data_IF_889398532243
#
_entry.id   IF_889398532243
#
_cell.length_a   1.000
_cell.length_b   1.000
_cell.length_c   1.000
_cell.angle_alpha   90.00
_cell.angle_beta   90.00
_cell.angle_gamma   90.00
#
_symmetry.space_group_name_H-M   'P 1'
#
loop_
_entity.id
_entity.type
_entity.pdbx_description
1 polymer ?
#
# COMPACT_ATOMS: atom_id res chain seq x y z
N UNK A 1 13.18 -33.01 -18.86
CA UNK A 1 13.75 -32.15 -19.55
C UNK A 1 14.29 -30.70 -18.96
N UNK A 2 15.48 -30.75 -19.57
CA UNK A 2 17.11 -29.56 -19.13
C UNK A 2 15.92 -28.36 -20.16
N UNK A 3 15.34 -27.51 -19.40
CA UNK A 3 14.92 -25.75 -20.22
C UNK A 3 16.23 -24.89 -19.68
N UNK A 4 16.71 -24.44 -21.38
CA UNK A 4 17.95 -23.51 -21.04
C UNK A 4 17.95 -21.95 -20.13
N UNK A 5 18.25 -21.71 -19.39
CA UNK A 5 17.62 -20.05 -18.48
C UNK A 5 17.97 -19.33 -19.78
N UNK A 6 16.35 -18.46 -19.73
CA UNK A 6 16.58 -17.27 -20.40
C UNK A 6 17.57 -16.24 -20.58
N UNK A 7 17.94 -15.96 -21.33
CA UNK A 7 19.48 -14.79 -21.31
C UNK A 7 19.09 -13.49 -21.70
N UNK A 8 18.51 -12.57 -21.21
CA UNK A 8 18.64 -11.56 -21.77
C UNK A 8 19.80 -10.93 -21.87
N UNK A 9 20.03 -9.82 -22.92
CA UNK A 9 21.10 -8.98 -23.13
C UNK A 9 20.77 -7.76 -22.81
N UNK A 10 19.45 -7.58 -21.91
CA UNK A 10 18.90 -5.98 -21.79
C UNK A 10 18.89 -6.26 -20.30
N UNK A 11 19.50 -5.01 -19.55
CA UNK A 11 18.97 -4.81 -18.69
C UNK A 11 17.83 -4.30 -17.71
N UNK A 12 17.53 -4.22 -16.68
CA UNK A 12 16.32 -4.00 -15.94
C UNK A 12 16.47 -2.70 -14.77
N UNK A 13 15.82 -1.50 -15.30
CA UNK A 13 16.29 -0.34 -14.44
C UNK A 13 15.35 -0.74 -12.99
N UNK A 14 16.06 -0.39 -11.70
CA UNK A 14 15.03 0.04 -10.66
C UNK A 14 13.94 1.15 -10.72
N UNK A 15 13.20 0.75 -10.30
CA UNK A 15 11.79 1.38 -10.18
C UNK A 15 11.25 1.71 -8.81
N UNK A 16 10.80 3.02 -8.70
CA UNK A 16 9.96 3.73 -7.35
C UNK A 16 8.49 3.79 -8.16
N UNK A 17 7.38 3.75 -7.45
CA UNK A 17 6.67 4.43 -7.18
C UNK A 17 5.86 4.30 -6.33
N UNK A 18 5.02 5.38 -6.47
CA UNK A 18 3.72 5.90 -5.78
C UNK A 18 2.70 6.26 -6.52
N UNK A 19 1.40 6.89 -5.78
CA UNK A 19 0.47 7.02 -6.13
C UNK A 19 -0.62 8.25 -5.73
N UNK A 20 -0.95 9.02 -6.21
CA UNK A 20 -2.28 10.00 -5.45
C UNK A 20 -3.90 9.31 -5.70
N UNK A 21 -5.07 10.18 -5.52
CA UNK A 21 -6.15 9.47 -5.64
C UNK A 21 -6.55 9.51 -7.28
N UNK A 22 -5.99 10.21 -8.16
CA UNK A 22 -5.76 10.73 -9.72
C UNK A 22 -4.44 10.25 -10.50
N UNK A 23 -3.29 10.01 -10.06
CA UNK A 23 -2.31 9.75 -10.79
C UNK A 23 -1.08 8.72 -10.64
N UNK A 24 -0.80 8.16 -10.62
CA UNK A 24 0.49 7.23 -11.01
C UNK A 24 2.10 7.65 -11.03
N UNK A 25 2.49 7.48 -10.42
CA UNK A 25 3.93 8.48 -10.53
C UNK A 25 5.02 7.04 -10.76
N UNK A 26 5.84 6.74 -11.48
CA UNK A 26 7.10 6.04 -11.88
C UNK A 26 8.40 6.69 -12.08
N UNK A 27 9.26 6.38 -10.96
CA UNK A 27 10.76 6.81 -11.14
C UNK A 27 11.42 5.69 -11.64
N UNK A 28 11.96 6.15 -12.57
CA UNK A 28 13.05 4.99 -13.30
C UNK A 28 14.25 5.61 -12.79
N UNK A 29 14.95 4.33 -11.94
CA UNK A 29 16.03 5.17 -11.52
C UNK A 29 17.35 4.62 -12.09
N UNK A 30 17.57 5.50 -12.93
CA UNK A 30 18.57 5.63 -14.52
C UNK A 30 19.12 7.43 -14.48
N UNK A 31 20.66 7.10 -13.96
CA UNK A 31 21.38 8.31 -13.68
C UNK A 31 22.19 8.79 -15.14
N UNK A 32 22.12 10.08 -15.58
CA UNK A 32 22.79 10.58 -16.69
C UNK A 32 22.02 10.24 -18.33
N UNK A 33 20.71 9.90 -18.03
CA UNK A 33 20.06 9.32 -18.94
C UNK A 33 19.95 10.33 -20.10
N UNK A 34 20.30 10.58 -21.09
CA UNK A 34 19.98 11.91 -22.32
C UNK A 34 19.03 11.41 -23.06
N UNK A 35 19.11 10.43 -23.85
CA UNK A 35 18.05 10.39 -24.82
C UNK A 35 17.45 8.67 -24.67
N UNK A 36 16.33 8.83 -24.45
CA UNK A 36 15.53 7.30 -24.34
C UNK A 36 14.29 7.47 -24.85
N UNK A 37 13.57 6.10 -25.28
CA UNK A 37 12.50 6.35 -25.85
C UNK A 37 11.49 5.71 -24.77
N UNK A 38 10.31 6.30 -24.93
CA UNK A 38 9.47 6.06 -23.70
C UNK A 38 7.88 6.29 -24.79
N UNK A 39 7.37 5.12 -24.73
CA UNK A 39 6.06 4.66 -25.10
C UNK A 39 4.63 4.21 -24.18
N UNK A 40 3.51 5.01 -23.92
CA UNK A 40 2.61 4.99 -22.82
C UNK A 40 1.55 4.27 -23.68
N UNK A 41 0.51 2.89 -23.15
CA UNK A 41 -0.27 3.02 -24.07
C UNK A 41 -1.42 2.67 -22.68
N UNK A 42 -2.64 2.41 -23.04
CA UNK A 42 -3.63 2.35 -21.66
C UNK A 42 -3.42 1.74 -20.47
N UNK A 43 -2.73 0.71 -20.58
CA UNK A 43 -2.33 -0.38 -20.30
C UNK A 43 -1.01 -1.13 -20.01
N UNK A 44 0.05 -0.54 -20.36
CA UNK A 44 1.04 -0.79 -20.31
C UNK A 44 2.15 0.44 -20.95
N UNK A 45 3.39 0.49 -20.49
CA UNK A 45 4.26 1.56 -20.31
C UNK A 45 5.90 0.91 -20.96
N UNK A 46 6.29 1.23 -21.99
CA UNK A 46 7.55 0.52 -22.22
C UNK A 46 8.77 1.63 -22.37
N UNK A 47 9.60 1.70 -21.93
CA UNK A 47 11.26 2.43 -22.12
C UNK A 47 12.22 1.64 -22.32
N UNK A 48 12.45 2.25 -23.00
CA UNK A 48 14.21 1.64 -24.08
C UNK A 48 15.05 2.73 -23.84
N UNK A 49 16.83 2.49 -23.36
CA UNK A 49 17.22 3.53 -23.57
C UNK A 49 19.15 2.51 -23.37
N UNK A 50 20.11 3.61 -23.84
CA UNK A 50 21.82 2.87 -24.40
C UNK A 50 22.10 3.83 -23.62
N UNK A 51 22.91 3.16 -22.40
CA UNK A 51 23.57 4.13 -21.47
C UNK A 51 24.95 3.46 -20.83
N UNK A 52 26.31 4.02 -21.36
CA UNK A 52 27.37 3.34 -20.86
C UNK A 52 27.67 2.10 -21.87
N UNK A 53 27.11 1.96 -22.80
CA UNK A 53 27.32 0.84 -24.12
C UNK A 53 26.65 -0.57 -23.31
N UNK A 54 25.60 -0.17 -22.24
CA UNK A 54 24.50 -1.24 -21.69
C UNK A 54 22.96 -0.63 -22.65
N UNK A 55 22.63 -1.86 -22.83
CA UNK A 55 21.58 -1.57 -23.11
C UNK A 55 20.10 -1.40 -21.65
N UNK A 56 19.56 -0.86 -21.60
CA UNK A 56 17.86 -0.81 -20.84
C UNK A 56 17.05 -0.98 -21.24
N UNK A 57 16.21 -1.86 -20.45
CA UNK A 57 14.75 -2.06 -21.43
C UNK A 57 13.74 -2.51 -20.42
N UNK A 58 12.60 -2.41 -20.42
CA UNK A 58 11.41 -2.12 -19.46
C UNK A 58 10.01 -2.28 -20.32
N UNK A 59 9.30 -3.18 -20.13
CA UNK A 59 7.81 -3.21 -19.88
C UNK A 59 7.23 -3.45 -18.96
N UNK A 60 6.16 -2.46 -18.36
CA UNK A 60 5.56 -2.41 -17.49
C UNK A 60 3.85 -2.56 -17.79
N UNK A 61 3.19 -3.73 -17.38
CA UNK A 61 1.78 -3.69 -17.39
C UNK A 61 1.30 -3.20 -16.51
N UNK A 62 0.59 -1.97 -16.54
CA UNK A 62 -0.15 -1.70 -15.27
C UNK A 62 -1.23 -2.32 -14.96
N UNK A 63 -1.03 -1.81 -13.56
CA UNK A 63 -2.66 -2.76 -12.47
C UNK A 63 -3.65 -2.31 -13.00
N UNK A 64 -4.00 -0.89 -13.67
CA UNK A 64 -4.95 -0.18 -13.72
C UNK A 64 -4.86 0.54 -15.39
N UNK A 65 -6.05 0.82 -16.15
CA UNK A 65 -5.91 1.91 -17.15
C UNK A 65 -5.41 2.90 -16.33
N UNK A 66 -4.93 3.32 -17.45
CA UNK A 66 -4.18 5.02 -17.49
C UNK A 66 -4.57 6.05 -19.07
N UNK A 67 -4.60 7.11 -18.93
CA UNK A 67 -5.55 8.25 -19.72
C UNK A 67 -4.19 8.50 -20.59
N UNK A 68 -3.40 7.56 -21.77
CA UNK A 68 -2.00 7.69 -22.29
C UNK A 68 -1.44 9.07 -23.06
N UNK A 69 -2.79 9.62 -23.36
CA UNK A 69 -2.79 11.24 -24.26
C UNK A 69 -2.54 12.25 -22.99
N UNK A 70 -2.54 11.97 -21.64
CA UNK A 70 -2.42 12.98 -20.58
C UNK A 70 -0.99 12.69 -19.83
N UNK A 71 -0.35 11.63 -19.99
CA UNK A 71 0.94 11.40 -18.92
C UNK A 71 1.68 12.65 -19.66
N UNK A 72 2.84 12.80 -18.66
CA UNK A 72 3.66 13.79 -19.29
C UNK A 72 5.31 13.25 -18.16
N UNK A 73 6.12 13.15 -19.14
CA UNK A 73 7.42 12.72 -18.30
C UNK A 73 7.99 14.09 -18.08
N UNK A 74 9.27 13.56 -16.86
CA UNK A 74 10.50 14.75 -16.67
C UNK A 74 11.66 13.79 -16.08
N UNK A 75 12.51 14.04 -17.12
CA UNK A 75 13.90 13.74 -17.28
C UNK A 75 14.70 14.72 -15.71
N UNK A 76 15.09 14.63 -14.39
CA UNK A 76 16.29 14.87 -13.66
C UNK A 76 17.44 14.70 -13.53
N UNK A 77 17.85 14.51 -14.51
CA UNK A 77 18.95 13.44 -14.86
C UNK A 77 19.75 12.58 -13.87
N UNK A 78 18.96 12.28 -12.47
CA UNK A 78 19.25 10.88 -11.62
C UNK A 78 18.06 10.18 -11.81
N UNK A 79 16.52 10.10 -12.20
CA UNK A 79 15.47 9.36 -12.47
C UNK A 79 15.02 10.22 -13.37
N UNK A 80 14.00 9.58 -14.04
CA UNK A 80 13.09 9.59 -15.03
C UNK A 80 12.04 9.72 -14.65
N UNK A 81 11.19 10.64 -14.12
CA UNK A 81 9.67 10.40 -13.43
C UNK A 81 8.45 10.39 -14.97
N UNK A 82 8.04 9.76 -14.59
CA UNK A 82 6.40 9.13 -15.23
C UNK A 82 5.15 9.71 -14.87
N UNK A 83 4.47 10.76 -15.26
CA UNK A 83 3.50 11.02 -14.04
C UNK A 83 2.35 10.24 -15.00
N UNK A 84 1.43 9.34 -14.74
CA UNK A 84 0.55 8.69 -15.19
C UNK A 84 -1.00 9.24 -14.57
N UNK A 85 -2.11 9.74 -15.85
CA UNK A 85 -3.08 9.52 -15.00
C UNK A 85 -4.08 8.37 -15.35
N UNK A 86 -4.75 8.58 -13.70
CA UNK A 86 -5.47 7.32 -13.77
C UNK A 86 -6.66 6.91 -14.18
N UNK A 87 -7.60 6.11 -15.28
CA UNK A 87 -8.32 6.34 -15.95
C UNK A 87 -9.79 6.28 -14.94
N UNK A 88 -9.61 5.30 -13.85
CA UNK A 88 -10.21 4.92 -12.80
C UNK A 88 -10.09 6.50 -11.82
N UNK A 89 -10.71 7.40 -11.32
CA UNK A 89 -10.25 8.27 -10.49
C UNK A 89 -10.60 7.89 -8.77
N UNK A 90 -9.83 7.77 -8.06
CA UNK A 90 -9.98 7.60 -6.43
C UNK A 90 -9.58 6.24 -6.10
N UNK A 91 -9.44 5.43 -7.22
CA UNK A 91 -9.05 3.89 -6.75
C UNK A 91 -7.74 3.70 -6.58
N UNK A 92 -7.25 3.13 -5.08
CA UNK A 92 -6.11 2.64 -4.85
C UNK A 92 -5.51 1.63 -5.61
N UNK A 93 -4.24 1.88 -5.78
CA UNK A 93 -3.78 0.76 -6.90
C UNK A 93 -2.72 0.14 -5.86
N UNK A 94 -3.17 -1.09 -5.41
CA UNK A 94 -2.18 -1.67 -4.29
C UNK A 94 -1.00 -2.29 -4.76
N UNK A 95 -1.14 -2.32 -6.48
CA UNK A 95 0.02 -2.70 -7.27
C UNK A 95 0.82 -1.99 -8.08
N UNK A 96 1.98 -1.87 -8.66
CA UNK A 96 1.96 -1.13 -9.92
C UNK A 96 1.59 -1.96 -11.22
N UNK A 97 2.34 -3.03 -10.86
CA UNK A 97 2.30 -4.15 -12.06
C UNK A 97 0.57 -5.00 -12.07
N UNK A 98 -0.05 -5.63 -13.22
CA UNK A 98 -1.25 -6.80 -13.45
C UNK A 98 -0.77 -7.62 -12.78
N UNK A 99 0.56 -8.31 -12.90
CA UNK A 99 1.22 -9.34 -12.68
C UNK A 99 0.99 -9.22 -10.83
N UNK A 100 0.82 -10.23 -9.85
CA UNK A 100 0.95 -10.63 -8.37
C UNK A 100 2.51 -11.25 -7.97
N UNK A 101 3.05 -11.43 -9.00
CA UNK A 101 4.62 -11.89 -8.39
C UNK A 101 5.42 -10.49 -8.01
N UNK A 102 5.93 -10.78 -6.66
CA UNK A 102 6.59 -9.73 -6.55
C UNK A 102 8.01 -9.78 -7.43
N UNK A 103 8.02 -8.70 -7.86
CA UNK A 103 9.37 -7.72 -8.80
C UNK A 103 10.46 -7.32 -7.52
N UNK A 104 11.41 -7.50 -7.51
CA UNK A 104 12.15 -7.25 -7.08
C UNK A 104 12.83 -5.75 -7.33
N UNK A 105 13.20 -5.43 -8.39
CA UNK A 105 13.24 -4.12 -9.17
C UNK A 105 12.20 -3.16 -8.90
N UNK A 106 11.13 -3.37 -8.20
CA UNK A 106 9.93 -2.70 -8.27
C UNK A 106 9.73 -2.53 -6.78
N UNK A 107 9.73 -1.04 -6.23
CA UNK A 107 9.67 -0.82 -5.05
C UNK A 107 8.58 -0.20 -4.71
N UNK A 108 8.01 0.35 -3.42
CA UNK A 108 7.15 1.43 -3.50
C UNK A 108 7.89 2.80 -2.97
N UNK A 109 7.71 3.78 -3.22
CA UNK A 109 8.22 4.88 -2.73
C UNK A 109 8.14 5.75 -1.38
N UNK A 110 8.45 5.35 -0.49
CA UNK A 110 8.18 5.29 1.03
C UNK A 110 8.12 7.37 1.33
N UNK A 111 8.88 7.58 0.44
CA UNK A 111 8.99 9.42 1.45
C UNK A 111 7.79 9.78 0.69
N UNK A 112 6.94 9.25 -0.32
CA UNK A 112 5.42 9.53 -1.09
C UNK A 112 4.34 8.59 -0.20
N UNK A 113 4.38 8.95 0.85
CA UNK A 113 2.56 8.22 1.69
C UNK A 113 2.03 9.10 2.29
N UNK A 114 1.31 9.65 1.21
CA UNK A 114 -0.22 10.02 1.62
C UNK A 114 -1.43 9.50 2.58
N UNK A 115 -1.42 10.07 3.47
CA UNK A 115 -2.63 9.34 4.03
C UNK A 115 -3.99 9.65 3.66
N UNK A 116 -3.97 8.71 2.48
CA UNK A 116 -5.60 8.91 2.01
C UNK A 116 -6.42 8.55 3.09
N UNK A 117 -7.18 9.10 3.71
CA UNK A 117 -8.34 9.94 4.27
C UNK A 117 -9.14 8.83 3.47
N UNK A 118 -9.46 7.64 4.11
CA UNK A 118 -11.01 6.32 3.70
C UNK A 118 -12.33 7.59 4.23
N UNK A 119 -12.64 8.13 3.41
CA UNK A 119 -14.13 8.34 3.61
C UNK A 119 -14.46 7.32 3.94
N UNK A 120 -15.45 7.40 5.58
CA UNK A 120 -16.05 5.90 6.18
C UNK A 120 -17.72 6.71 5.03
N UNK A 121 -18.02 6.09 4.16
CA UNK A 121 -19.41 5.91 3.44
C UNK A 121 -20.09 5.00 4.20
N UNK A 122 -20.59 5.71 5.06
CA UNK A 122 -21.76 5.14 6.19
C UNK A 122 -22.54 4.53 5.35
N UNK A 123 -22.56 3.53 5.12
CA UNK A 123 -23.94 2.50 4.39
C UNK A 123 -24.97 2.94 5.27
N UNK A 124 -26.17 3.61 4.85
CA UNK A 124 -27.20 3.41 5.71
C UNK A 124 -27.97 2.40 5.72
N UNK A 125 -27.90 0.97 6.07
CA UNK A 125 -28.60 0.02 6.22
C UNK A 125 -29.93 0.19 6.36
N UNK A 126 -30.73 0.70 5.25
CA UNK A 126 -32.07 0.98 5.27
C UNK A 126 -32.26 -0.39 5.00
N UNK A 127 -32.48 -0.78 6.71
CA UNK A 127 -33.65 -2.15 6.73
C UNK A 127 -33.93 -2.20 8.71
N UNK A 128 -35.14 -1.98 8.66
CA UNK A 128 -36.19 -1.30 9.59
C UNK A 128 -35.31 -3.36 10.79
N UNK A 129 -34.79 -3.00 12.03
CA UNK A 129 -35.32 -3.79 12.82
C UNK A 129 -35.22 -3.30 14.59
N UNK A 130 -35.99 -3.17 15.13
CA UNK A 130 -36.20 -2.45 16.43
C UNK A 130 -35.59 -3.11 17.73
N UNK A 131 -34.80 -2.40 18.21
CA UNK A 131 -34.71 -2.69 19.83
C UNK A 131 -33.35 -3.75 20.66
N UNK A 132 -33.14 -3.88 21.18
CA UNK A 132 -32.98 -3.00 22.89
C UNK A 132 -31.48 -2.11 22.99
N UNK A 133 -31.68 -1.02 23.66
CA UNK A 133 -30.30 -0.20 24.22
C UNK A 133 -29.73 -1.17 25.70
N UNK A 134 -29.25 -2.07 25.65
CA UNK A 134 -28.24 -2.40 26.70
C UNK A 134 -27.30 -1.81 27.48
N UNK A 135 -27.59 -1.13 28.39
CA UNK A 135 -26.61 -0.47 29.01
C UNK A 135 -25.39 -1.07 29.23
N UNK A 136 -23.94 -1.43 28.94
CA UNK A 136 -22.91 -2.17 29.82
C UNK A 136 -22.70 -0.28 29.83
N UNK A 137 -22.25 -0.45 31.40
CA UNK A 137 -21.38 0.17 32.30
C UNK A 137 -20.14 -0.92 32.18
N UNK A 138 -19.17 0.15 31.53
CA UNK A 138 -17.52 -0.27 31.17
C UNK A 138 -17.34 -1.05 32.93
N UNK A 139 -17.20 -2.22 32.98
CA UNK A 139 -16.60 -2.65 34.27
C UNK A 139 -15.11 -3.46 33.05
N UNK A 140 -14.09 -3.08 33.58
CA UNK A 140 -12.49 -3.19 33.24
C UNK A 140 -12.41 -4.33 34.01
N UNK A 141 -11.79 -5.68 32.82
CA UNK A 141 -11.92 -7.01 33.76
C UNK A 141 -10.26 -6.98 33.63
N UNK A 142 -10.16 -6.74 34.97
CA UNK A 142 -8.58 -7.42 35.36
C UNK A 142 -8.13 -8.74 35.13
N UNK A 143 -6.81 -9.19 34.52
CA UNK A 143 -6.92 -10.41 34.16
C UNK A 143 -6.19 -10.83 35.70
N UNK A 144 -6.79 -11.76 36.34
CA UNK A 144 -6.68 -13.15 37.38
C UNK A 144 -4.88 -13.16 37.51
N UNK A 145 -4.03 -12.57 38.50
CA UNK A 145 -2.66 -12.97 38.70
C UNK A 145 -2.65 -13.70 40.08
N UNK A 146 -2.42 -15.18 39.58
CA UNK A 146 -2.17 -16.22 40.99
C UNK A 146 -0.95 -15.88 41.53
N UNK A 147 -1.50 -15.53 43.25
CA UNK A 147 -0.54 -14.89 44.16
C UNK A 147 -0.19 -16.18 44.90
N UNK A 148 0.99 -16.54 44.96
CA UNK A 148 1.84 -17.49 45.87
C UNK A 148 1.15 -17.24 47.28
N UNK A 149 1.28 -18.61 47.78
CA UNK A 149 0.44 -19.04 49.25
C UNK A 149 1.55 -18.09 49.78
N UNK A 150 0.99 -17.59 51.44
CA UNK A 150 1.22 -17.65 52.51
C UNK A 150 0.12 -17.28 53.63
N UNK A 151 0.10 -18.14 54.67
CA UNK A 151 -1.03 -18.43 55.75
C UNK A 151 -1.33 -16.87 56.91
N UNK A 152 -2.63 -17.56 57.46
CA UNK A 152 -2.97 -17.01 58.64
C UNK A 152 -4.43 -16.20 58.88
N UNK A 153 -4.67 -17.77 60.02
CA UNK A 153 -5.81 -17.78 61.09
C UNK A 153 -6.93 -16.64 61.21
N UNK A 154 -7.99 -16.77 61.45
CA UNK A 154 -9.02 -17.43 62.32
C UNK A 154 -9.13 -15.65 63.55
N UNK A 155 -10.41 -15.09 63.91
CA UNK A 155 -11.58 -15.75 64.25
C UNK A 155 -12.67 -14.02 64.43
N UNK A 156 -13.82 -14.37 64.61
CA UNK A 156 -14.78 -13.71 65.62
C UNK A 156 -14.97 -12.19 65.19
N UNK A 157 -16.03 -11.62 65.71
CA UNK A 157 -17.73 -11.91 65.99
C UNK A 157 -18.24 -10.90 65.48
N UNK A 158 -19.63 -10.58 66.00
CA UNK A 158 -20.01 -9.31 66.63
C UNK A 158 -21.47 -8.22 65.53
N UNK A 159 -22.29 -8.86 64.88
CA UNK A 159 -23.82 -8.56 65.19
C UNK A 159 -23.78 -6.65 65.39
N UNK A 160 -24.80 -6.82 64.81
CA UNK A 160 -26.27 -5.62 64.65
C UNK A 160 -25.76 -4.37 65.72
N UNK A 161 -26.13 -3.10 64.74
CA UNK A 161 -27.41 -2.36 65.22
C UNK A 161 -27.54 -1.24 64.27
N UNK A 162 -29.23 -0.75 63.95
CA UNK A 162 -30.04 0.31 62.97
C UNK A 162 -29.81 1.71 64.45
N UNK A 163 -29.97 2.45 63.60
CA UNK A 163 -30.34 3.82 63.96
C UNK A 163 -29.75 5.24 63.01
N UNK A 164 -30.31 5.98 63.19
CA UNK A 164 -31.99 6.81 62.78
C UNK A 164 -31.51 7.48 61.51
#
# INVERSE_FOLDING_TARGET
MSCPPLVSNYNTPRIQWYQTDLTVVISIQLIDVRDYYLRIEDDHLLFSTIKDNKKYYLILYLFGSVKAEKTVHKNIDREIKVYLTKTVKWYPWLRLTLSDEKNPLISYDVHHIYETQQSQEIFEDAGQSSKPKSNYRSMNIMPVVPSSDEEGFISEDDDDFFCE
#
